data_IF_322135666222
#
_entry.id   IF_322135666222
#
_cell.length_a   1.000
_cell.length_b   1.000
_cell.length_c   1.000
_cell.angle_alpha   90.00
_cell.angle_beta   90.00
_cell.angle_gamma   90.00
#
_symmetry.space_group_name_H-M   'P 1'
#
loop_
_entity.id
_entity.type
_entity.pdbx_description
1 polymer ?
#
# COMPACT_ATOMS: atom_id res chain seq x y z
N UNK A 1 -23.57 -18.00 -11.08
CA UNK A 1 -22.64 -18.09 -9.92
C UNK A 1 -21.59 -17.50 -9.57
N UNK A 2 -21.66 -16.91 -8.27
CA UNK A 2 -20.70 -15.98 -7.76
C UNK A 2 -19.61 -17.13 -6.93
N UNK A 3 -18.40 -17.67 -8.23
CA UNK A 3 -17.41 -18.41 -7.19
C UNK A 3 -16.50 -18.23 -5.68
N UNK A 4 -16.55 -18.39 -4.71
CA UNK A 4 -16.02 -18.23 -3.95
C UNK A 4 -14.48 -19.16 -3.49
N UNK A 5 -14.11 -19.61 -4.18
CA UNK A 5 -12.92 -21.02 -4.75
C UNK A 5 -11.61 -19.91 -4.09
N UNK A 6 -11.19 -18.70 -4.35
CA UNK A 6 -9.58 -17.97 -4.29
C UNK A 6 -9.58 -17.63 -2.59
N UNK A 7 -8.44 -17.53 -2.35
CA UNK A 7 -8.20 -16.64 -0.94
C UNK A 7 -7.37 -15.47 -1.25
N UNK A 8 -7.61 -15.28 -0.06
CA UNK A 8 -6.69 -13.54 0.16
C UNK A 8 -5.74 -13.81 1.27
N UNK A 9 -4.85 -13.22 1.73
CA UNK A 9 -3.75 -13.34 2.31
C UNK A 9 -3.48 -12.08 2.67
N UNK A 10 -3.79 -11.71 4.10
CA UNK A 10 -4.20 -10.07 4.86
C UNK A 10 -2.74 -10.20 5.38
N UNK A 11 -2.00 -8.90 5.10
CA UNK A 11 -0.67 -9.06 5.53
C UNK A 11 -0.87 -8.00 6.78
N UNK A 12 0.22 -8.35 7.82
CA UNK A 12 0.60 -6.97 8.63
C UNK A 12 2.17 -6.98 8.96
N UNK A 13 2.92 -5.70 8.88
CA UNK A 13 4.43 -5.36 9.58
C UNK A 13 3.88 -4.77 10.54
N UNK A 14 4.26 -5.26 11.85
CA UNK A 14 3.93 -4.71 13.36
C UNK A 14 4.43 -3.80 13.78
N UNK A 15 5.94 -3.97 13.41
CA UNK A 15 7.12 -3.24 13.44
C UNK A 15 7.25 -1.63 12.91
N UNK A 16 6.40 -1.73 11.59
CA UNK A 16 6.48 -0.50 11.12
C UNK A 16 5.64 0.58 12.13
N UNK A 17 5.95 2.13 11.22
CA UNK A 17 5.47 3.40 11.92
C UNK A 17 4.96 4.04 11.01
N UNK A 18 3.64 4.35 11.90
CA UNK A 18 2.75 5.57 11.33
C UNK A 18 2.84 6.52 12.28
N UNK A 19 3.02 8.03 11.23
CA UNK A 19 3.02 9.30 11.80
C UNK A 19 1.10 9.73 12.27
N UNK A 20 1.05 9.84 13.89
CA UNK A 20 -0.33 10.72 13.75
C UNK A 20 -0.04 12.31 13.75
N UNK A 21 -0.28 12.59 11.93
CA UNK A 21 -0.28 13.78 12.06
C UNK A 21 -1.89 14.72 12.05
N UNK A 22 -2.74 14.10 12.74
CA UNK A 22 -3.59 14.45 13.38
C UNK A 22 -3.53 16.12 14.20
N UNK A 23 -4.33 17.03 14.02
CA UNK A 23 -4.13 17.94 15.08
C UNK A 23 -4.41 17.88 16.41
N UNK A 24 -5.02 16.87 16.49
CA UNK A 24 -5.23 16.43 18.62
C UNK A 24 -4.30 15.53 18.64
N UNK A 25 -3.07 14.67 17.82
CA UNK A 25 -1.80 14.16 17.95
C UNK A 25 -1.21 14.98 18.70
N UNK A 26 -1.19 16.38 18.09
CA UNK A 26 -0.45 17.85 17.62
C UNK A 26 -0.10 17.79 19.43
N UNK A 27 -1.87 18.58 19.77
CA UNK A 27 -1.93 19.00 21.01
C UNK A 27 -1.12 17.83 22.17
N UNK A 28 -1.94 16.33 21.92
CA UNK A 28 -0.89 15.50 22.73
C UNK A 28 0.34 15.27 23.65
N UNK A 29 1.17 16.02 22.05
CA UNK A 29 2.31 15.92 22.11
C UNK A 29 3.09 17.18 22.71
N UNK A 30 2.42 18.23 22.76
CA UNK A 30 2.44 19.64 23.32
C UNK A 30 2.04 19.43 24.77
N UNK A 31 1.38 19.13 25.37
CA UNK A 31 1.42 18.39 26.75
C UNK A 31 2.23 17.43 27.26
N UNK A 32 2.90 16.90 26.43
CA UNK A 32 3.89 15.61 26.77
C UNK A 32 3.59 14.34 26.98
N UNK A 33 1.60 13.90 26.53
CA UNK A 33 1.53 12.63 26.39
C UNK A 33 1.86 12.06 25.69
N UNK A 34 2.24 12.44 24.25
CA UNK A 34 2.88 12.09 23.60
C UNK A 34 4.43 12.14 23.52
N UNK A 35 4.97 11.18 23.17
CA UNK A 35 6.66 10.99 23.06
C UNK A 35 7.18 11.23 21.82
N UNK A 36 6.65 10.31 20.96
CA UNK A 36 6.85 10.76 19.43
C UNK A 36 5.47 10.69 18.99
N UNK A 37 5.40 11.49 17.89
CA UNK A 37 4.48 11.22 16.38
C UNK A 37 4.66 9.77 15.76
N UNK A 38 5.51 9.67 15.65
CA UNK A 38 5.66 8.34 15.11
C UNK A 38 5.43 7.28 15.91
N UNK A 39 4.17 6.40 15.06
CA UNK A 39 3.53 5.30 16.57
C UNK A 39 3.71 3.76 15.42
N UNK A 40 4.22 3.03 16.25
CA UNK A 40 4.49 1.96 16.01
C UNK A 40 3.04 1.38 16.11
N UNK A 41 2.27 1.21 14.99
CA UNK A 41 1.00 0.80 14.77
C UNK A 41 0.67 -0.19 13.68
N UNK A 42 2.12 -0.47 13.23
CA UNK A 42 1.91 -1.19 11.99
C UNK A 42 1.64 -0.79 10.27
N UNK A 43 1.93 -1.75 9.04
CA UNK A 43 1.53 -1.53 7.87
C UNK A 43 0.92 -2.92 7.74
N UNK A 44 -0.64 -2.73 7.01
CA UNK A 44 -1.57 -3.74 6.73
C UNK A 44 -1.05 -3.69 5.05
N UNK A 45 -0.63 -4.88 4.29
CA UNK A 45 -1.12 -4.83 2.64
C UNK A 45 -2.23 -6.12 2.87
N UNK A 46 -2.23 -6.75 1.78
CA UNK A 46 -3.46 -8.22 1.07
C UNK A 46 -2.40 -8.32 -0.13
N UNK A 47 -2.90 -9.46 -0.23
CA UNK A 47 -2.27 -10.24 -1.48
C UNK A 47 -3.89 -10.96 -1.90
N UNK A 48 -4.40 -10.69 -3.09
CA UNK A 48 -5.31 -11.54 -3.30
C UNK A 48 -4.91 -12.77 -4.42
N UNK A 49 -5.11 -13.98 -4.20
CA UNK A 49 -4.76 -15.43 -5.52
C UNK A 49 -5.47 -16.08 -6.22
N UNK A 50 -5.59 -15.60 -7.02
CA UNK A 50 -6.76 -16.33 -8.09
C UNK A 50 -6.36 -17.77 -8.23
N UNK A 51 -7.00 -18.95 -7.92
CA UNK A 51 -6.77 -20.45 -7.76
C UNK A 51 -6.47 -21.14 -9.22
N UNK A 52 -7.37 -20.48 -10.23
CA UNK A 52 -7.51 -20.75 -11.10
C UNK A 52 -5.94 -20.75 -11.97
N UNK A 53 -5.08 -19.68 -12.41
CA UNK A 53 -4.20 -18.96 -12.90
C UNK A 53 -3.07 -19.31 -11.37
N UNK A 54 -3.28 -18.97 -10.51
CA UNK A 54 -2.04 -18.91 -9.76
C UNK A 54 -1.83 -17.80 -9.62
N UNK A 55 -2.10 -16.65 -10.39
CA UNK A 55 -1.98 -15.21 -10.40
C UNK A 55 -2.01 -14.62 -8.55
N UNK A 56 -0.87 -13.72 -8.04
CA UNK A 56 -1.28 -13.44 -6.96
C UNK A 56 -1.21 -11.55 -7.54
N UNK A 57 -2.22 -11.20 -6.74
CA UNK A 57 -2.30 -9.09 -6.74
C UNK A 57 -1.95 -8.86 -5.80
N UNK A 58 -0.98 -7.65 -5.45
CA UNK A 58 -0.46 -7.34 -3.71
C UNK A 58 -1.28 -5.79 -4.02
N UNK A 59 -1.85 -5.40 -2.84
CA UNK A 59 -2.63 -4.27 -2.39
C UNK A 59 -2.16 -3.91 -0.81
N UNK A 60 -2.25 -2.58 -1.12
CA UNK A 60 -2.02 -1.60 0.00
C UNK A 60 -2.47 0.11 -0.39
N UNK A 61 -2.47 0.27 1.22
CA UNK A 61 -3.07 1.71 1.24
C UNK A 61 -2.21 2.79 1.88
N UNK A 62 -1.42 3.69 2.12
CA UNK A 62 -0.62 4.71 2.88
C UNK A 62 -0.49 5.97 2.30
N UNK A 63 0.21 6.97 3.77
CA UNK A 63 0.56 7.95 2.57
C UNK A 63 1.58 8.25 2.00
N UNK A 64 1.53 7.62 0.61
CA UNK A 64 2.71 7.36 -0.47
C UNK A 64 2.27 8.61 -1.63
N UNK A 65 3.05 9.22 -2.08
CA UNK A 65 2.75 10.17 -3.17
C UNK A 65 1.82 10.99 -3.04
N UNK A 66 0.84 11.53 -1.97
CA UNK A 66 -0.28 12.15 -2.02
C UNK A 66 -0.18 13.28 -0.83
N UNK A 67 -0.90 14.08 -1.32
CA UNK A 67 -0.98 15.36 -0.71
C UNK A 67 -1.46 14.91 1.14
N UNK A 68 -1.10 16.13 2.31
CA UNK A 68 -1.36 16.13 3.26
C UNK A 68 -2.39 15.71 3.53
N UNK A 69 -3.03 15.01 4.42
CA UNK A 69 -4.44 14.55 4.96
C UNK A 69 -4.77 13.70 4.14
N UNK A 70 -3.92 13.57 3.05
CA UNK A 70 -4.45 11.86 2.05
C UNK A 70 -4.07 10.99 1.79
N UNK A 71 -4.52 9.96 1.29
CA UNK A 71 -3.36 8.82 1.51
C UNK A 71 -3.97 8.03 -0.19
N UNK A 72 -3.03 7.09 -0.44
CA UNK A 72 -3.77 6.24 -1.86
C UNK A 72 -3.18 5.00 -1.47
N UNK A 73 -4.43 3.91 -2.18
CA UNK A 73 -4.00 2.73 -3.01
C UNK A 73 -3.26 2.74 -3.97
N UNK A 74 -2.35 1.26 -3.37
CA UNK A 74 -1.27 1.09 -4.67
C UNK A 74 -1.35 -0.35 -4.84
N UNK A 75 -1.11 -0.92 -5.84
CA UNK A 75 -1.41 -1.87 -7.02
C UNK A 75 0.05 -1.94 -8.29
N UNK A 76 0.48 -3.14 -8.32
CA UNK A 76 1.35 -2.90 -9.33
C UNK A 76 0.59 -2.02 -10.98
N UNK A 77 -0.45 -1.44 -11.01
CA UNK A 77 -0.75 -0.68 -12.11
C UNK A 77 -0.58 0.78 -11.70
N UNK A 78 -0.19 0.65 -10.06
CA UNK A 78 0.19 2.10 -9.77
C UNK A 78 1.80 2.22 -9.76
N UNK A 79 2.88 1.13 -9.52
CA UNK A 79 3.97 1.01 -9.45
C UNK A 79 4.12 -0.48 -9.94
N UNK A 80 5.12 -0.69 -10.83
CA UNK A 80 5.26 -1.64 -11.72
C UNK A 80 5.97 -2.42 -10.75
N UNK A 81 6.77 -2.10 -9.87
CA UNK A 81 7.89 -2.74 -8.61
C UNK A 81 6.76 -3.48 -7.64
N UNK A 82 5.08 -3.55 -7.40
CA UNK A 82 4.93 -4.04 -6.95
C UNK A 82 4.01 -5.30 -7.27
N UNK A 83 4.69 -5.87 -8.39
CA UNK A 83 4.21 -6.83 -9.08
C UNK A 83 5.21 -8.23 -7.87
N UNK A 84 4.31 -9.01 -7.92
CA UNK A 84 4.62 -10.50 -7.43
C UNK A 84 4.51 -11.02 -8.58
N UNK A 85 5.98 -11.95 -8.54
CA UNK A 85 6.05 -12.60 -9.57
C UNK A 85 6.11 -14.28 -9.50
N UNK A 86 6.09 -14.66 -8.32
CA UNK A 86 5.59 -15.83 -7.47
C UNK A 86 4.27 -16.20 -8.00
N UNK A 87 3.96 -17.64 -8.12
CA UNK A 87 2.63 -17.72 -8.56
C UNK A 87 2.30 -18.86 -7.28
N UNK A 88 0.93 -18.88 -7.23
CA UNK A 88 0.26 -19.62 -6.41
C UNK A 88 0.52 -21.13 -6.60
N UNK A 89 0.84 -21.75 -5.76
CA UNK A 89 0.55 -23.15 -6.12
C UNK A 89 -0.08 -24.44 -5.29
N UNK A 90 -0.99 -25.40 -5.77
CA UNK A 90 -2.23 -25.72 -4.71
C UNK A 90 -1.82 -27.37 -5.05
N UNK A 91 -2.20 -28.07 -4.09
CA UNK A 91 -2.61 -29.49 -3.48
C UNK A 91 -3.78 -29.98 -3.92
N UNK A 92 -3.59 -31.22 -4.29
CA UNK A 92 -4.85 -32.14 -4.19
C UNK A 92 -6.07 -31.78 -3.66
N UNK A 93 -6.24 -30.79 -2.60
CA UNK A 93 -7.23 -30.71 -1.89
C UNK A 93 -7.59 -29.16 -1.34
N UNK A 94 -6.51 -28.43 -2.10
CA UNK A 94 -6.64 -26.81 -2.61
C UNK A 94 -5.88 -26.30 -1.69
N UNK A 95 -5.40 -27.01 -0.81
CA UNK A 95 -4.78 -26.00 0.02
C UNK A 95 -3.02 -25.25 -0.57
N UNK A 96 -2.90 -23.88 -0.04
CA UNK A 96 -1.37 -23.65 -0.37
C UNK A 96 -0.29 -24.21 -0.23
N UNK A 97 0.67 -24.32 -1.28
CA UNK A 97 1.76 -25.22 -1.16
C UNK A 97 2.90 -24.27 -0.75
N UNK A 98 3.00 -23.19 -1.33
CA UNK A 98 4.57 -22.24 -1.52
C UNK A 98 4.21 -20.65 -0.79
N UNK A 99 3.45 -21.03 0.34
CA UNK A 99 3.39 -19.70 1.32
C UNK A 99 4.76 -18.55 1.62
N UNK A 100 5.52 -19.93 2.11
CA UNK A 100 7.30 -19.34 2.23
C UNK A 100 7.45 -18.73 1.57
N UNK A 101 7.60 -19.53 0.06
CA UNK A 101 8.65 -18.61 -1.00
C UNK A 101 7.52 -17.17 -1.35
N UNK A 102 6.31 -17.15 -1.34
CA UNK A 102 5.46 -15.93 -1.47
C UNK A 102 6.20 -15.10 -0.38
N UNK A 103 6.30 -15.22 0.86
CA UNK A 103 6.86 -14.58 1.70
C UNK A 103 8.56 -13.76 1.78
N UNK A 104 9.12 -15.16 0.93
CA UNK A 104 9.97 -14.57 0.81
C UNK A 104 10.64 -13.54 -0.28
N UNK A 105 9.50 -13.42 -1.06
CA UNK A 105 9.16 -12.55 -2.05
C UNK A 105 9.05 -11.05 -1.86
N UNK A 106 8.18 -11.14 -1.15
CA UNK A 106 7.51 -9.75 -0.32
C UNK A 106 8.85 -9.35 0.46
N UNK A 107 9.33 -10.06 1.72
CA UNK A 107 10.65 -9.24 2.32
C UNK A 107 11.41 -8.99 1.08
N UNK A 108 12.09 -9.61 0.31
CA UNK A 108 12.80 -8.90 -0.23
C UNK A 108 12.58 -7.36 -1.36
N UNK A 109 11.14 -7.12 -1.27
CA UNK A 109 10.25 -6.24 -1.80
C UNK A 109 10.05 -5.00 -0.86
N UNK A 110 10.64 -5.35 0.14
CA UNK A 110 10.01 -4.31 1.56
C UNK A 110 10.06 -2.92 1.65
N UNK A 111 11.12 -2.90 0.69
CA UNK A 111 12.23 -1.38 0.10
C UNK A 111 10.79 -0.92 -0.77
N UNK A 112 9.96 -1.62 -1.45
CA UNK A 112 8.50 -0.87 -2.44
C UNK A 112 7.51 -1.01 -1.78
N UNK A 113 7.49 -2.27 -0.87
CA UNK A 113 5.87 -2.67 -0.02
C UNK A 113 5.50 -1.98 1.25
N UNK A 114 6.71 -1.26 1.61
CA UNK A 114 6.52 -0.27 3.01
C UNK A 114 6.54 -1.60 4.21
N UNK A 115 7.41 -2.89 3.97
CA UNK A 115 7.37 -3.68 5.00
C UNK A 115 8.43 -3.36 5.36
N UNK A 116 8.53 -4.61 6.59
CA UNK A 116 9.68 -5.05 7.21
C UNK A 116 9.69 -5.28 8.90
N UNK A 117 10.87 -5.78 9.13
CA UNK A 117 10.40 -6.68 10.17
C UNK A 117 10.00 -8.10 10.37
N UNK A 118 9.12 -8.06 10.99
CA UNK A 118 8.45 -9.46 11.65
C UNK A 118 7.13 -9.39 10.50
N UNK A 119 6.77 -10.10 9.75
CA UNK A 119 5.64 -10.39 8.51
C UNK A 119 4.43 -11.24 8.89
N UNK A 120 3.33 -11.15 9.74
CA UNK A 120 2.03 -11.90 10.19
C UNK A 120 1.53 -11.73 8.91
N UNK A 121 0.54 -13.15 8.93
CA UNK A 121 -0.27 -13.18 7.61
C UNK A 121 -0.65 -14.54 7.99
N UNK A 122 -2.27 -14.84 7.34
CA UNK A 122 -2.96 -15.71 7.95
C UNK A 122 -3.87 -15.92 6.52
N UNK A 123 -4.48 -17.27 5.83
CA UNK A 123 -5.28 -17.48 4.95
C UNK A 123 -6.85 -17.37 4.96
N UNK A 124 -7.07 -16.16 4.10
CA UNK A 124 -8.80 -16.39 4.14
C UNK A 124 -9.09 -16.78 3.06
N UNK A 125 -9.59 -18.11 3.57
CA UNK A 125 -10.36 -18.69 2.04
C UNK A 125 -12.04 -18.10 2.26
N UNK A 126 -12.40 -18.66 0.95
CA UNK A 126 -13.59 -18.44 0.82
C UNK A 126 -13.89 -16.95 -0.24
N UNK A 127 -12.94 -16.95 -0.72
CA UNK A 127 -13.28 -15.42 -1.70
C UNK A 127 -13.41 -15.33 -2.83
N UNK A 128 -14.64 -14.50 -3.55
CA UNK A 128 -14.45 -14.10 -4.90
C UNK A 128 -13.51 -13.45 -5.05
N UNK A 129 -12.01 -13.27 -6.06
CA UNK A 129 -11.28 -12.59 -6.35
C UNK A 129 -11.72 -11.08 -7.10
N UNK A 130 -12.84 -11.50 -8.36
CA UNK A 130 -13.47 -10.31 -8.96
C UNK A 130 -13.46 -9.47 -8.41
N UNK A 131 -14.60 -9.55 -7.34
CA UNK A 131 -15.36 -8.55 -6.44
C UNK A 131 -14.00 -7.79 -5.43
N UNK A 132 -13.52 -8.72 -4.79
CA UNK A 132 -11.96 -8.05 -4.27
C UNK A 132 -11.73 -7.08 -5.11
N UNK A 133 -10.62 -7.74 -6.22
CA UNK A 133 -9.98 -6.65 -6.99
C UNK A 133 -10.67 -5.71 -7.69
N UNK A 134 -12.29 -5.94 -7.80
CA UNK A 134 -13.19 -4.68 -8.82
C UNK A 134 -12.99 -3.47 -7.54
N UNK A 135 -13.28 -3.52 -6.49
CA UNK A 135 -13.23 -2.85 -5.16
C UNK A 135 -11.79 -1.99 -5.24
N UNK A 136 -10.65 -3.67 -4.98
CA UNK A 136 -9.29 -2.87 -4.51
C UNK A 136 -8.96 -1.83 -6.18
N UNK A 137 -9.34 -2.38 -7.43
CA UNK A 137 -8.62 -1.23 -8.08
C UNK A 137 -9.37 -0.27 -8.66
N UNK A 138 -10.89 -0.37 -7.66
CA UNK A 138 -11.44 1.41 -7.80
C UNK A 138 -10.85 2.25 -7.53
N UNK A 139 -10.49 2.26 -5.63
CA UNK A 139 -9.86 3.00 -5.18
C UNK A 139 -8.30 3.32 -5.89
N UNK A 140 -7.27 2.43 -6.25
CA UNK A 140 -6.45 2.30 -6.88
C UNK A 140 -6.50 3.72 -7.91
N UNK A 141 -7.67 3.64 -8.66
CA UNK A 141 -7.83 4.45 -9.60
C UNK A 141 -8.12 5.70 -9.66
N UNK A 142 -8.87 5.67 -8.08
CA UNK A 142 -9.50 6.81 -7.46
C UNK A 142 -8.47 7.80 -7.28
N UNK A 143 -7.42 7.55 -6.81
CA UNK A 143 -6.24 8.27 -6.48
C UNK A 143 -5.96 8.89 -4.79
N UNK A 144 -5.88 10.12 -4.78
CA UNK A 144 -5.28 10.38 -3.26
C UNK A 144 -7.12 10.70 -2.77
N UNK A 145 -7.11 9.38 -1.68
CA UNK A 145 -8.29 9.58 -1.05
C UNK A 145 -7.83 10.34 0.45
N UNK A 146 -8.42 10.82 0.89
CA UNK A 146 -8.32 11.01 2.75
C UNK A 146 -8.69 9.91 3.94
N UNK A 147 -7.27 9.96 4.22
CA UNK A 147 -6.39 9.45 4.94
C UNK A 147 -7.31 9.69 6.76
N UNK A 148 -7.59 8.61 7.41
CA UNK A 148 -7.42 8.79 8.72
C UNK A 148 -8.16 7.62 9.88
N UNK A 149 -7.40 7.41 10.73
CA UNK A 149 -7.83 6.23 11.72
C UNK A 149 -8.85 5.92 12.05
N UNK A 150 -10.03 7.22 12.23
CA UNK A 150 -11.42 7.07 13.01
C UNK A 150 -12.47 8.05 11.89
N UNK A 151 -12.17 8.87 11.04
CA UNK A 151 -12.82 9.88 10.67
C UNK A 151 -14.00 9.28 9.79
N UNK A 152 -15.26 9.61 9.57
CA UNK A 152 -15.83 9.23 8.59
C UNK A 152 -15.49 9.18 7.42
N UNK A 153 -15.71 8.22 6.15
CA UNK A 153 -14.97 8.46 4.41
C UNK A 153 -13.35 8.49 4.39
N UNK A 154 -12.86 8.18 5.52
CA UNK A 154 -10.94 8.23 5.64
C UNK A 154 -10.97 7.15 5.63
N UNK A 155 -9.61 6.60 4.68
CA UNK A 155 -9.35 5.57 4.73
C UNK A 155 -8.09 5.27 5.16
N UNK A 156 -7.45 4.10 5.72
CA UNK A 156 -5.91 3.76 6.28
C UNK A 156 -5.77 2.17 6.03
N UNK A 157 -4.32 2.31 5.98
CA UNK A 157 -3.96 0.68 5.79
C UNK A 157 -4.71 -0.42 5.67
N UNK A 158 -5.36 -0.25 7.19
CA UNK A 158 -6.12 -1.53 7.89
C UNK A 158 -7.50 -1.87 7.32
N UNK A 159 -8.15 -0.55 7.28
CA UNK A 159 -9.68 -0.41 7.02
C UNK A 159 -9.53 -0.37 5.48
N UNK A 160 -8.39 -0.02 4.19
CA UNK A 160 -8.39 -0.99 3.22
C UNK A 160 -8.50 -2.31 3.02
N UNK A 161 -7.70 -2.69 3.55
CA UNK A 161 -7.83 -4.36 3.49
C UNK A 161 -8.91 -4.71 4.41
N UNK A 162 -9.27 -4.71 5.25
CA UNK A 162 -10.48 -4.99 5.82
C UNK A 162 -11.93 -4.98 4.50
N UNK A 163 -11.74 -3.95 3.92
CA UNK A 163 -12.64 -3.84 2.93
C UNK A 163 -12.37 -4.39 2.02
N UNK A 164 -11.44 -4.61 1.31
CA UNK A 164 -11.01 -5.56 0.38
C UNK A 164 -11.46 -7.08 0.58
N UNK A 165 -11.22 -7.27 1.95
CA UNK A 165 -11.43 -8.44 2.35
C UNK A 165 -12.83 -8.93 2.42
N UNK A 166 -13.76 -8.17 3.18
CA UNK A 166 -15.16 -8.57 3.14
C UNK A 166 -16.15 -8.21 1.83
N UNK A 167 -15.71 -7.40 0.41
CA UNK A 167 -16.22 -7.12 -0.71
C UNK A 167 -15.87 -8.62 -1.50
N UNK A 168 -14.69 -9.31 -1.35
CA UNK A 168 -14.51 -10.58 -1.66
C UNK A 168 -14.98 -11.53 -0.88
N UNK A 169 -15.71 -11.68 0.23
CA UNK A 169 -16.42 -12.33 1.10
C UNK A 169 -17.83 -12.44 0.94
N UNK A 170 -18.32 -14.06 0.44
CA UNK A 170 -19.81 -13.77 0.68
C UNK A 170 -20.51 -12.84 1.77
N UNK A 171 -21.65 -12.70 1.51
CA UNK A 171 -22.62 -11.39 2.54
C UNK A 171 -23.02 -12.04 3.78
N UNK A 172 -23.13 -13.37 4.03
CA UNK A 172 -23.50 -13.88 5.27
C UNK A 172 -22.40 -14.93 5.83
N UNK A 173 -20.90 -14.42 5.43
CA UNK A 173 -19.76 -14.69 5.76
C UNK A 173 -19.95 -14.24 7.31
N UNK A 174 -19.50 -15.27 8.63
CA UNK A 174 -19.36 -14.72 9.77
C UNK A 174 -18.37 -13.72 10.37
N UNK A 175 -17.36 -13.85 9.65
CA UNK A 175 -15.61 -13.09 9.73
C UNK A 175 -15.92 -11.65 9.54
N UNK A 176 -16.98 -11.24 8.53
CA UNK A 176 -16.88 -10.14 8.19
C UNK A 176 -17.31 -8.90 9.47
N UNK A 177 -18.00 -9.44 10.58
CA UNK A 177 -17.98 -7.98 11.65
C UNK A 177 -16.99 -8.00 12.19
N UNK A 178 -16.05 -9.27 12.54
CA UNK A 178 -14.95 -8.86 13.27
C UNK A 178 -13.66 -8.53 12.54
N UNK A 179 -14.15 -8.31 10.91
CA UNK A 179 -12.74 -7.94 10.44
C UNK A 179 -12.85 -6.43 10.10
N UNK A 180 -14.32 -6.03 9.76
CA UNK A 180 -14.37 -4.36 9.99
C UNK A 180 -14.13 -3.75 11.54
N UNK A 181 -14.69 -4.80 12.41
CA UNK A 181 -14.81 -4.03 13.32
C UNK A 181 -14.65 -5.11 14.65
N UNK A 182 -12.98 -5.43 14.89
CA UNK A 182 -11.97 -5.78 15.88
C UNK A 182 -12.56 -5.87 17.33
N UNK A 183 -12.09 -6.09 17.98
CA UNK A 183 -12.17 -5.99 19.45
C UNK A 183 -12.12 -4.43 20.22
N UNK A 184 -11.97 -3.81 18.91
CA UNK A 184 -11.67 -2.02 18.76
C UNK A 184 -13.20 -1.10 18.07
N UNK A 185 -12.60 -0.01 17.84
CA UNK A 185 -13.79 0.89 17.03
C UNK A 185 -13.54 0.64 15.37
N UNK A 186 -12.20 0.05 15.48
CA UNK A 186 -12.00 0.17 13.66
C UNK A 186 -10.94 -0.87 13.95
N UNK A 187 -10.56 -2.23 12.32
CA UNK A 187 -9.49 -2.15 11.93
C UNK A 187 -8.21 -1.61 12.20
N UNK A 188 -6.86 -2.54 12.69
CA UNK A 188 -5.96 -2.70 12.77
C UNK A 188 -4.59 -3.85 12.25
N UNK A 189 -3.46 -3.32 11.59
CA UNK A 189 -3.03 -4.36 10.70
C UNK A 189 -2.71 -6.03 11.20
N UNK A 190 -2.56 -5.88 12.60
CA UNK A 190 -2.91 -7.09 13.28
C UNK A 190 -3.89 -7.87 13.62
N UNK A 191 -4.88 -7.12 13.58
CA UNK A 191 -6.83 -7.62 13.65
C UNK A 191 -7.25 -8.34 12.04
N UNK A 192 -6.58 -7.39 11.22
CA UNK A 192 -6.69 -8.19 9.97
C UNK A 192 -6.09 -9.17 9.48
N UNK A 193 -5.41 -9.58 10.09
CA UNK A 193 -4.85 -10.92 9.92
C UNK A 193 -5.21 -12.15 11.14
N UNK A 194 -5.78 -11.70 12.16
CA UNK A 194 -6.07 -12.52 13.15
C UNK A 194 -7.99 -12.60 12.81
N UNK A 195 -8.70 -12.15 12.32
CA UNK A 195 -9.88 -12.10 11.82
C UNK A 195 -10.31 -12.82 10.77
N UNK A 196 -9.27 -12.85 10.04
CA UNK A 196 -9.98 -13.48 8.29
C UNK A 196 -9.42 -14.65 7.75
N UNK A 197 -9.04 -15.50 9.25
CA UNK A 197 -9.16 -17.02 9.10
C UNK A 197 -10.43 -17.36 10.06
N UNK A 198 -10.49 -18.55 9.72
CA UNK A 198 -11.52 -19.89 10.47
C UNK A 198 -10.82 -20.53 11.53
N UNK A 199 -9.69 -21.31 11.08
CA UNK A 199 -8.70 -21.99 12.15
C UNK A 199 -8.45 -21.20 13.29
N UNK A 200 -8.14 -19.99 13.17
CA UNK A 200 -7.00 -19.64 14.29
C UNK A 200 -5.72 -19.54 13.77
N UNK A 201 -5.68 -19.70 12.89
CA UNK A 201 -4.00 -20.12 12.13
C UNK A 201 -3.37 -18.97 11.72
N UNK A 202 -2.09 -18.44 12.15
CA UNK A 202 -1.33 -17.47 12.05
C UNK A 202 -0.17 -17.80 11.62
N UNK A 203 0.10 -17.36 10.73
CA UNK A 203 2.06 -17.23 10.21
C UNK A 203 2.69 -16.11 10.36
N UNK A 204 4.01 -16.61 10.74
CA UNK A 204 5.04 -15.32 10.90
C UNK A 204 6.52 -15.15 10.27
N UNK A 205 6.30 -14.86 9.43
CA UNK A 205 7.69 -14.91 8.24
C UNK A 205 8.79 -14.09 9.05
N UNK A 206 9.78 -14.06 9.89
CA UNK A 206 10.61 -13.27 10.06
C UNK A 206 12.28 -13.77 9.50
N UNK A 207 13.98 -13.24 9.48
CA UNK A 207 14.88 -13.71 8.94
C UNK A 207 14.71 -15.05 8.49
N UNK A 208 13.95 -14.65 7.08
CA UNK A 208 13.96 -15.94 5.98
C UNK A 208 13.55 -17.51 6.51
N UNK A 209 12.46 -17.74 7.56
CA UNK A 209 12.02 -19.03 8.20
C UNK A 209 10.33 -18.03 8.37
N UNK A 210 9.55 -18.94 8.29
CA UNK A 210 8.33 -19.21 8.00
C UNK A 210 8.22 -19.80 9.61
N UNK A 211 6.90 -19.50 10.64
CA UNK A 211 6.68 -20.22 11.58
C UNK A 211 5.13 -19.85 12.01
N UNK A 212 4.25 -21.29 12.69
CA UNK A 212 3.56 -20.61 13.00
C UNK A 212 3.44 -20.03 14.36
N UNK A 213 2.47 -19.25 14.17
CA UNK A 213 2.10 -18.48 15.70
C UNK A 213 0.29 -18.76 15.93
N UNK A 214 0.49 -18.13 16.99
CA UNK A 214 -1.01 -18.41 17.80
C UNK A 214 -1.24 -17.19 18.44
N UNK A 215 -2.77 -16.16 17.92
CA UNK A 215 -2.83 -15.51 18.35
C UNK A 215 -4.36 -15.08 18.39
N UNK A 216 -4.70 -14.87 20.18
CA UNK A 216 -6.69 -14.81 19.98
C UNK A 216 -6.69 -13.11 19.51
N UNK A 217 -7.63 -12.86 19.34
CA UNK A 217 -8.45 -11.82 19.79
C UNK A 217 -8.13 -10.93 20.13
N UNK A 218 -8.09 -11.25 21.92
CA UNK A 218 -7.52 -10.30 22.87
C UNK A 218 -5.74 -10.10 23.33
N UNK A 219 -5.50 -11.20 22.76
CA UNK A 219 -3.90 -11.25 22.46
C UNK A 219 -3.69 -10.34 21.36
N UNK A 220 -4.02 -10.18 20.47
CA UNK A 220 -3.90 -9.22 19.49
C UNK A 220 -4.12 -7.68 20.18
N UNK A 221 -5.48 -7.70 20.71
CA UNK A 221 -5.71 -6.47 20.78
C UNK A 221 -4.64 -5.70 22.29
N UNK A 222 -3.92 -6.50 23.61
CA UNK A 222 -3.00 -6.54 24.01
C UNK A 222 -1.78 -6.17 23.30
N UNK A 223 -1.58 -6.79 22.25
CA UNK A 223 -0.31 -6.66 21.22
C UNK A 223 -0.28 -5.08 20.90
N UNK A 224 -1.10 -4.82 19.73
CA UNK A 224 -1.40 -3.15 19.79
C UNK A 224 -1.47 -2.21 20.90
N UNK A 225 -2.12 -2.35 21.64
CA UNK A 225 -1.42 -1.49 22.85
C UNK A 225 -0.05 -1.67 23.67
N UNK A 226 0.47 -2.47 23.62
CA UNK A 226 2.16 -2.34 23.68
C UNK A 226 2.97 -1.82 22.55
N UNK A 227 2.45 -2.14 21.55
CA UNK A 227 3.18 -1.38 20.32
C UNK A 227 3.03 0.14 20.67
N UNK A 228 1.79 0.92 20.76
CA UNK A 228 1.80 1.63 21.29
C UNK A 228 2.30 2.76 21.94
N UNK A 229 2.68 1.84 23.39
CA UNK A 229 3.91 2.13 24.55
C UNK A 229 4.84 3.06 24.19
N UNK A 230 5.40 2.22 22.75
CA UNK A 230 6.32 2.72 22.50
C UNK A 230 7.06 4.26 22.15
N UNK A 231 5.40 4.94 21.74
CA UNK A 231 4.97 6.39 21.06
C UNK A 231 4.64 6.76 22.90
N UNK A 232 4.66 6.48 23.83
CA UNK A 232 3.82 7.07 24.75
C UNK A 232 5.11 7.16 26.34
N UNK A 233 6.12 6.22 26.26
CA UNK A 233 7.58 6.53 27.43
C UNK A 233 8.23 6.95 26.64
N UNK A 234 9.00 7.73 27.94
CA UNK A 234 10.34 8.64 26.85
C UNK A 234 11.80 7.65 26.61
N UNK A 235 11.58 6.82 27.89
CA UNK A 235 13.08 5.73 27.27
C UNK A 235 12.45 4.94 25.88
N UNK A 236 11.33 4.45 25.51
CA UNK A 236 11.10 3.66 24.12
C UNK A 236 11.14 4.86 22.65
N UNK A 237 10.34 6.13 23.20
CA UNK A 237 10.06 7.34 22.16
C UNK A 237 11.73 7.39 21.68
N UNK A 238 12.56 7.13 22.59
CA UNK A 238 14.04 7.04 21.93
C UNK A 238 14.94 6.66 21.40
N UNK A 239 14.04 5.66 21.19
CA UNK A 239 14.37 4.36 19.48
C UNK A 239 13.32 4.51 18.49
N UNK A 240 12.77 5.92 18.51
CA UNK A 240 12.13 6.32 17.52
C UNK A 240 12.49 6.88 16.66
N UNK A 241 12.73 6.59 15.42
CA UNK A 241 12.94 7.54 14.32
C UNK A 241 12.52 9.29 14.91
N UNK A 242 13.10 10.33 14.56
CA UNK A 242 13.11 11.92 14.95
C UNK A 242 11.10 11.95 14.21
N UNK A 243 10.60 12.71 15.02
CA UNK A 243 9.28 13.21 14.37
C UNK A 243 9.42 15.16 14.36
N UNK A 244 10.25 15.30 13.98
CA UNK A 244 10.08 16.83 13.63
C UNK A 244 9.69 17.05 12.39
N UNK A 245 9.95 16.50 11.43
CA UNK A 245 9.64 16.61 10.06
C UNK A 245 8.73 15.72 9.80
N UNK A 246 7.36 16.19 9.06
CA UNK A 246 6.16 15.05 8.65
C UNK A 246 6.69 14.47 7.43
N UNK A 247 7.83 13.16 7.00
CA UNK A 247 8.54 12.36 6.30
C UNK A 247 8.96 13.37 4.95
N UNK A 248 8.01 12.95 3.71
CA UNK A 248 8.99 13.61 2.29
C UNK A 248 7.73 14.67 1.76
N UNK A 249 7.14 15.19 2.33
CA UNK A 249 5.69 16.65 2.30
C UNK A 249 6.68 17.28 1.20
N UNK A 250 7.51 18.23 1.81
CA UNK A 250 8.25 19.11 1.26
C UNK A 250 9.34 18.49 0.35
N UNK A 251 9.74 19.65 -0.60
CA UNK A 251 11.05 18.71 -1.67
C UNK A 251 12.32 18.90 -0.94
N UNK A 252 12.80 17.53 -0.96
CA UNK A 252 14.11 17.38 -0.31
C UNK A 252 15.31 18.09 -1.20
N UNK A 253 16.41 18.31 -0.48
CA UNK A 253 17.72 18.86 -1.50
C UNK A 253 17.56 18.15 -2.41
N UNK A 254 17.53 18.46 -3.44
CA UNK A 254 17.15 17.78 -5.08
C UNK A 254 19.02 17.80 -5.28
N UNK A 255 19.16 16.16 -5.46
CA UNK A 255 19.83 15.16 -5.83
C UNK A 255 20.48 16.30 -7.41
N UNK A 256 21.93 16.27 -7.72
CA UNK A 256 22.89 17.13 -8.62
C UNK A 256 22.39 16.57 -9.74
N UNK A 257 22.14 14.94 -10.38
CA UNK A 257 22.16 14.67 -11.43
C UNK A 257 20.37 14.29 -11.64
N UNK A 258 19.57 15.16 -10.80
CA UNK A 258 17.74 15.33 -10.87
C UNK A 258 17.44 16.60 -11.59
N UNK A 259 17.16 16.21 -13.26
CA UNK A 259 16.95 17.43 -14.20
C UNK A 259 16.00 18.48 -12.87
N UNK A 260 16.47 20.17 -13.41
CA UNK A 260 15.91 21.33 -13.21
C UNK A 260 14.51 21.61 -12.87
N UNK A 261 13.68 21.22 -13.93
CA UNK A 261 12.34 20.33 -14.35
C UNK A 261 11.70 19.83 -14.10
N UNK A 262 12.47 18.92 -13.00
CA UNK A 262 11.35 17.67 -12.79
C UNK A 262 10.92 18.09 -11.49
N UNK A 263 9.53 17.30 -11.41
CA UNK A 263 8.35 17.57 -10.40
C UNK A 263 8.41 16.90 -9.05
N UNK A 264 8.61 17.32 -7.90
CA UNK A 264 8.46 16.52 -6.57
C UNK A 264 6.94 16.33 -6.35
N UNK A 265 7.21 15.16 -6.14
CA UNK A 265 5.72 14.63 -5.55
C UNK A 265 5.53 13.68 -4.57
N UNK A 266 5.52 14.89 -3.09
CA UNK A 266 5.60 14.46 -1.51
C UNK A 266 4.75 13.53 -1.14
N UNK A 267 4.86 12.94 0.31
CA UNK A 267 3.71 12.30 0.72
C UNK A 267 4.28 11.54 2.20
N UNK A 268 3.79 11.29 3.26
CA UNK A 268 4.19 11.36 4.61
C UNK A 268 5.52 10.02 4.48
N UNK A 269 5.01 9.00 3.48
CA UNK A 269 5.71 7.74 3.88
C UNK A 269 6.52 7.66 2.22
N UNK A 270 6.25 8.39 1.40
CA UNK A 270 6.79 8.26 0.17
C UNK A 270 6.90 9.65 -0.56
N UNK A 271 8.06 9.96 -1.29
CA UNK A 271 8.06 11.02 -2.34
C UNK A 271 9.15 10.59 -3.40
N UNK A 272 8.45 11.43 -4.42
CA UNK A 272 9.43 10.43 -5.97
C UNK A 272 10.16 11.86 -6.74
N UNK A 273 10.69 12.46 -7.59
CA UNK A 273 10.39 13.21 -8.83
C UNK A 273 9.97 12.59 -9.81
N UNK A 274 9.52 13.04 -11.04
CA UNK A 274 8.96 12.97 -11.99
C UNK A 274 9.77 14.09 -13.15
N UNK A 275 9.86 13.22 -14.35
CA UNK A 275 10.78 13.96 -14.99
C UNK A 275 10.06 13.60 -16.50
N UNK A 276 9.73 14.81 -17.67
CA UNK A 276 9.15 14.40 -18.67
C UNK A 276 10.24 14.90 -19.72
N UNK A 277 10.88 14.08 -20.66
CA UNK A 277 12.08 13.98 -21.93
C UNK A 277 10.89 13.63 -22.99
N UNK A 278 11.38 14.15 -23.88
CA UNK A 278 11.14 13.82 -25.47
C UNK A 278 12.55 13.78 -26.51
N UNK A 279 12.92 12.03 -26.81
CA UNK A 279 13.44 12.36 -27.99
C UNK A 279 12.89 12.02 -29.90
N UNK A 280 13.12 12.71 -30.48
CA UNK A 280 12.67 11.80 -31.79
C UNK A 280 10.77 12.06 -31.65
N UNK A 281 10.83 12.86 -30.80
CA UNK A 281 9.10 12.31 -31.06
C UNK A 281 8.10 11.80 -30.00
N UNK A 282 9.12 11.02 -29.21
CA UNK A 282 8.62 10.00 -28.53
C UNK A 282 9.21 10.63 -27.32
N UNK A 283 7.76 10.84 -26.35
CA UNK A 283 8.11 11.23 -25.19
C UNK A 283 8.26 10.13 -24.45
N UNK A 284 9.58 10.23 -23.25
CA UNK A 284 9.63 9.17 -21.83
C UNK A 284 9.80 10.00 -20.62
N UNK A 285 8.92 9.24 -19.86
CA UNK A 285 8.65 9.54 -18.28
C UNK A 285 9.74 8.97 -17.21
N UNK A 286 10.46 9.63 -16.55
CA UNK A 286 11.61 8.86 -15.79
C UNK A 286 10.97 9.00 -14.16
N UNK A 287 10.75 8.13 -13.40
CA UNK A 287 10.39 8.57 -12.20
C UNK A 287 11.93 8.07 -11.46
N UNK A 288 11.90 9.16 -10.45
CA UNK A 288 13.15 8.85 -9.37
C UNK A 288 12.86 8.60 -8.06
N UNK A 289 13.52 7.56 -7.10
CA UNK A 289 13.20 7.75 -5.76
C UNK A 289 13.55 9.24 -5.36
N UNK A 290 12.88 9.24 -4.17
CA UNK A 290 13.69 10.61 -3.51
C UNK A 290 15.48 10.92 -3.36
N UNK A 291 15.91 9.74 -3.14
CA UNK A 291 17.67 9.90 -3.18
C UNK A 291 18.18 9.96 -4.68
N UNK A 292 17.19 9.90 -5.28
CA UNK A 292 17.78 10.28 -7.05
C UNK A 292 18.06 9.00 -7.73
N UNK A 293 17.94 7.65 -7.38
CA UNK A 293 17.79 5.98 -7.92
C UNK A 293 16.36 6.58 -9.17
N UNK A 294 16.72 5.91 -10.12
CA UNK A 294 15.80 5.56 -10.78
C UNK A 294 15.09 4.46 -10.57
N UNK A 295 13.65 5.16 -10.36
CA UNK A 295 12.50 3.51 -10.02
C UNK A 295 12.28 3.25 -11.62
N UNK A 296 11.54 3.78 -12.51
CA UNK A 296 11.34 3.14 -13.75
C UNK A 296 11.60 4.38 -14.63
N UNK A 297 11.29 3.92 -15.74
CA UNK A 297 11.24 4.88 -17.43
C UNK A 297 10.38 4.10 -18.31
N UNK A 298 9.07 4.79 -18.61
CA UNK A 298 8.01 3.96 -19.92
C UNK A 298 7.91 5.70 -20.87
N UNK A 299 8.04 4.85 -21.99
CA UNK A 299 7.75 5.74 -22.82
C UNK A 299 6.43 5.38 -23.11
N UNK A 300 5.63 6.97 -23.64
CA UNK A 300 4.63 7.73 -23.11
C UNK A 300 4.57 8.10 -24.59
N UNK A 301 2.71 8.50 -25.03
CA UNK A 301 2.34 9.23 -25.82
C UNK A 301 1.31 10.57 -25.40
N UNK A 302 1.45 11.82 -25.91
CA UNK A 302 0.21 12.74 -25.70
C UNK A 302 -0.05 12.93 -26.79
N UNK A 303 -1.39 12.92 -26.99
CA UNK A 303 -2.13 13.60 -28.25
C UNK A 303 -2.60 15.37 -28.45
N UNK A 304 -1.80 15.52 -27.54
CA UNK A 304 -2.05 16.98 -26.56
C UNK A 304 -0.70 17.75 -27.23
N UNK A 305 -0.26 18.98 -27.78
CA UNK A 305 0.53 19.76 -27.90
C UNK A 305 1.14 20.46 -26.68
N UNK A 306 2.17 19.79 -25.87
CA UNK A 306 3.09 20.41 -25.10
C UNK A 306 4.00 20.95 -25.23
N UNK A 307 4.43 22.13 -24.41
CA UNK A 307 5.77 23.32 -24.75
C UNK A 307 6.45 22.43 -24.04
N UNK A 308 8.18 21.42 -23.98
CA UNK A 308 8.60 20.85 -22.59
C UNK A 308 9.78 22.25 -22.54
N UNK A 309 9.83 23.52 -23.32
CA UNK A 309 10.38 24.42 -23.13
C UNK A 309 9.78 25.56 -21.95
N UNK A 310 8.25 25.50 -21.73
CA UNK A 310 7.74 25.61 -20.71
C UNK A 310 7.88 24.87 -19.39
N UNK A 311 7.57 25.73 -18.32
CA UNK A 311 7.45 25.30 -17.01
C UNK A 311 6.18 24.04 -17.02
N UNK A 312 6.14 23.24 -16.54
CA UNK A 312 4.96 22.34 -16.37
C UNK A 312 5.26 21.38 -14.96
N UNK A 313 4.17 20.78 -14.32
CA UNK A 313 4.05 19.81 -13.27
C UNK A 313 3.06 18.79 -13.22
N UNK A 314 4.27 17.64 -12.82
CA UNK A 314 3.26 16.63 -13.08
C UNK A 314 2.10 16.46 -11.39
N UNK A 315 0.91 16.01 -11.56
CA UNK A 315 -0.32 16.10 -10.19
C UNK A 315 -0.08 14.93 -9.75
N UNK A 316 -1.01 14.98 -8.46
CA UNK A 316 -1.20 13.54 -7.90
C UNK A 316 -2.02 12.73 -8.77
N UNK A 317 -2.74 12.64 -9.38
CA UNK A 317 -3.50 11.76 -10.47
C UNK A 317 -2.75 11.50 -11.41
N UNK A 318 -2.08 10.14 -10.89
CA UNK A 318 -1.02 9.23 -11.71
C UNK A 318 -1.62 7.95 -11.25
N UNK A 319 -0.87 7.24 -12.31
CA UNK A 319 -0.06 5.67 -12.31
C UNK A 319 0.69 5.31 -13.56
N UNK A 320 0.91 4.06 -13.13
CA UNK A 320 2.26 3.36 -14.35
C UNK A 320 1.61 3.94 -15.74
N UNK A 321 0.08 3.59 -15.82
CA UNK A 321 -0.62 3.81 -17.04
C UNK A 321 -0.50 5.25 -17.75
N UNK A 322 -0.81 6.22 -16.93
CA UNK A 322 -1.40 7.37 -17.34
C UNK A 322 -0.85 8.45 -16.45
N UNK A 323 -0.14 9.38 -17.21
CA UNK A 323 0.12 10.60 -15.99
C UNK A 323 -0.43 12.29 -16.46
N UNK A 324 -0.90 12.77 -15.53
CA UNK A 324 -1.58 14.05 -15.53
C UNK A 324 -0.33 15.39 -15.41
N UNK A 325 -0.21 16.33 -16.66
CA UNK A 325 1.01 17.28 -16.45
C UNK A 325 0.28 18.26 -17.02
N UNK A 326 0.39 19.17 -15.85
CA UNK A 326 -0.64 20.72 -16.11
C UNK A 326 0.51 21.92 -16.42
N UNK A 327 0.40 22.61 -17.40
CA UNK A 327 0.94 23.67 -17.93
C UNK A 327 0.17 24.53 -18.32
N UNK A 328 0.19 25.92 -18.07
CA UNK A 328 -0.51 26.69 -18.99
C UNK A 328 -1.72 26.77 -18.86
N UNK A 329 -2.51 26.16 -17.30
CA UNK A 329 -4.15 26.19 -16.77
C UNK A 329 -4.37 25.11 -17.79
N UNK A 330 -4.08 23.88 -18.71
CA UNK A 330 -4.21 22.91 -19.31
C UNK A 330 -3.95 21.76 -18.44
N UNK A 331 -4.60 20.47 -18.55
CA UNK A 331 -4.02 18.98 -18.31
C UNK A 331 -3.67 18.51 -19.60
N UNK A 332 -2.42 17.59 -19.78
CA UNK A 332 -1.86 17.48 -20.33
C UNK A 332 -2.00 16.05 -19.98
N UNK A 333 -2.26 14.53 -20.56
CA UNK A 333 -2.78 13.15 -20.57
C UNK A 333 -1.68 12.26 -21.27
N UNK A 334 -0.53 12.00 -20.78
CA UNK A 334 0.28 11.00 -20.97
C UNK A 334 -0.53 9.43 -20.65
N UNK A 335 0.10 8.74 -21.61
CA UNK A 335 -0.84 7.54 -22.17
C UNK A 335 0.70 6.79 -21.89
N UNK A 336 0.61 5.51 -21.41
CA UNK A 336 1.98 4.23 -21.15
C UNK A 336 2.12 3.61 -22.61
N UNK A 337 2.91 3.69 -23.07
CA UNK A 337 2.88 2.17 -24.53
C UNK A 337 3.40 0.88 -23.67
N UNK A 338 3.57 0.98 -22.54
CA UNK A 338 4.14 -0.11 -22.61
C UNK A 338 2.74 -1.19 -22.02
N UNK A 339 2.53 -2.35 -22.96
CA UNK A 339 1.81 -3.28 -23.22
C UNK A 339 1.49 -4.58 -22.10
N UNK A 340 2.88 -4.91 -21.43
CA UNK A 340 3.03 -5.63 -20.58
C UNK A 340 2.03 -6.17 -19.36
N UNK A 341 1.04 -5.22 -18.92
CA UNK A 341 0.21 -5.59 -18.19
C UNK A 341 -1.52 -5.64 -18.59
N UNK A 342 -1.87 -5.26 -19.93
CA UNK A 342 -2.93 -4.75 -20.37
C UNK A 342 -3.57 -5.94 -20.93
N UNK A 343 -2.75 -7.11 -21.01
CA UNK A 343 -2.88 -9.12 -21.11
C UNK A 343 -4.20 -9.43 -20.02
N UNK A 344 -5.02 -8.66 -19.07
CA UNK A 344 -5.82 -9.20 -18.08
C UNK A 344 -7.28 -8.42 -18.36
N UNK A 345 -7.03 -8.02 -19.40
CA UNK A 345 -8.56 -7.19 -19.23
C UNK A 345 -9.43 -7.81 -20.54
N UNK A 346 -8.77 -8.19 -21.47
CA UNK A 346 -9.35 -9.47 -22.84
C UNK A 346 -8.79 -10.74 -22.35
N UNK A 347 -9.39 -11.27 -21.36
CA UNK A 347 -9.83 -12.79 -21.02
C UNK A 347 -11.12 -12.92 -20.11
N UNK A 348 -11.96 -12.06 -20.17
CA UNK A 348 -13.58 -12.34 -19.86
C UNK A 348 -14.49 -11.92 -20.95
N UNK A 349 -14.73 -13.12 -21.90
CA UNK A 349 -15.65 -13.01 -22.59
C UNK A 349 -16.13 -15.15 -22.17
#
# INVERSE_FOLDING_TARGET
MELFEDIAIPLSWPDQTARGDEAWMGFFKKIGVVKNLNFKVGHAAILLLERHSGDILYYDFGRYIAPRGYGRARSSAFDPRLVVRTKALWDVNNNLLNLEEILCELSQNEKYTHGGGRLYCSIAEDINIKNARLYADEIVNKGPTLYGAIAPNNNSCSRYVAQILTKGMNLNDSRTKSILYPECLKASPTSNVINANKKGEVFVYYENTLRNAKMTRKESLLFQIDLLKDSLYTSRAAKIKDDSRPGLIDEPPRPAHIPKNATWLGGIGEGIWLHLTSQEGIFEIVRYHHSGEIDYKVSVICNQQIDLEKPYTFTFHFNYHYYNVYQDNNIYLFKSLDTHINTIKNKAI
#
